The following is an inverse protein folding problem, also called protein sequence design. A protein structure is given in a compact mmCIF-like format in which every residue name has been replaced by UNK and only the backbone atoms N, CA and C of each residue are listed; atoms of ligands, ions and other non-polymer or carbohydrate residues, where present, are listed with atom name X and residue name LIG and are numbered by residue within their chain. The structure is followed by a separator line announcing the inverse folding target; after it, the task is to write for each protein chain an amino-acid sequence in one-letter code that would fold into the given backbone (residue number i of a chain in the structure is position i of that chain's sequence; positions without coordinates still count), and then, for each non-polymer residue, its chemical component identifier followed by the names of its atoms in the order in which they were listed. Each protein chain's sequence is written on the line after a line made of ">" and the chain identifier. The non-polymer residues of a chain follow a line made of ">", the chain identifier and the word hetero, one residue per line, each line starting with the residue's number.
data_IF_568633835278
#
_entry.id   IF_568633835278
#
_cell.length_a   1.000
_cell.length_b   1.000
_cell.length_c   1.000
_cell.angle_alpha   90.00
_cell.angle_beta   90.00
_cell.angle_gamma   90.00
#
_symmetry.space_group_name_H-M   'P 1'
#
loop_
_entity.id
_entity.type
_entity.pdbx_description
1 polymer ?
#
# COMPACT_ATOMS: atom_id res chain seq x y z
N UNK A 1 -20.23 -9.72 21.12
CA UNK A 1 -19.24 -9.77 20.11
C UNK A 1 -19.87 -8.88 18.98
N UNK A 2 -19.78 -7.61 18.83
CA UNK A 2 -20.38 -6.77 17.44
C UNK A 2 -18.78 -5.99 16.51
N UNK A 3 -18.83 -6.95 15.84
CA UNK A 3 -17.47 -6.62 14.99
C UNK A 3 -17.86 -5.09 14.59
N UNK A 4 -17.17 -4.03 14.95
CA UNK A 4 -16.77 -3.33 14.25
C UNK A 4 -16.68 -3.28 13.04
N UNK A 5 -16.88 -2.77 11.77
CA UNK A 5 -16.22 -2.60 10.25
C UNK A 5 -15.34 -1.30 11.00
N UNK A 6 -13.83 -1.87 10.11
CA UNK A 6 -12.37 -0.96 10.47
C UNK A 6 -12.90 0.05 10.07
N UNK A 7 -12.69 1.24 10.40
CA UNK A 7 -12.82 2.59 10.67
C UNK A 7 -11.79 3.42 9.41
N UNK A 8 -10.66 2.36 9.11
CA UNK A 8 -10.01 2.67 7.99
C UNK A 8 -10.77 2.58 6.67
N UNK A 9 -11.85 2.07 6.07
CA UNK A 9 -12.26 2.55 4.91
C UNK A 9 -12.47 3.55 4.08
N UNK A 10 -13.13 4.63 4.92
CA UNK A 10 -13.26 5.72 4.96
C UNK A 10 -12.30 6.67 4.10
N UNK A 11 -10.80 7.13 4.66
CA UNK A 11 -9.93 7.43 4.06
C UNK A 11 -9.42 7.26 2.77
N UNK A 12 -8.96 6.14 2.38
CA UNK A 12 -8.46 5.90 1.05
C UNK A 12 -9.15 5.96 -0.31
N UNK A 13 -10.27 6.01 0.02
CA UNK A 13 -11.44 5.65 -0.77
C UNK A 13 -11.97 7.57 -0.91
N UNK A 14 -11.91 8.43 -0.36
CA UNK A 14 -11.61 9.41 -0.39
C UNK A 14 -10.72 10.15 -1.12
N UNK A 15 -9.10 9.45 -0.67
CA UNK A 15 -8.04 10.19 -1.86
C UNK A 15 -8.83 9.41 -3.18
N UNK A 16 -9.02 8.39 -3.45
CA UNK A 16 -9.04 7.88 -4.71
C UNK A 16 -9.99 8.97 -5.52
N UNK A 17 -11.21 9.14 -5.33
CA UNK A 17 -12.39 10.22 -5.33
C UNK A 17 -11.53 11.31 -5.87
N UNK A 18 -10.93 11.85 -4.74
CA UNK A 18 -10.24 13.32 -5.02
C UNK A 18 -9.57 13.39 -6.48
N UNK A 19 -8.64 12.04 -6.23
CA UNK A 19 -7.51 12.32 -7.25
C UNK A 19 -8.37 11.77 -8.64
N UNK A 20 -9.61 11.00 -9.04
CA UNK A 20 -10.05 10.46 -9.68
C UNK A 20 -11.08 11.66 -10.67
N UNK A 21 -11.50 12.43 -9.37
CA UNK A 21 -12.15 13.55 -9.90
C UNK A 21 -11.28 14.77 -10.80
N UNK A 22 -9.72 14.97 -10.20
CA UNK A 22 -8.89 15.84 -10.20
C UNK A 22 -8.02 15.85 -11.78
N UNK A 23 -8.43 14.22 -11.91
CA UNK A 23 -8.32 14.08 -13.69
C UNK A 23 -9.23 14.08 -14.73
N UNK A 24 -10.40 14.14 -13.85
CA UNK A 24 -11.59 14.14 -15.04
C UNK A 24 -11.69 15.75 -15.26
N UNK A 25 -11.66 16.21 -14.26
CA UNK A 25 -11.24 17.76 -14.77
C UNK A 25 -10.44 18.12 -15.49
N UNK A 26 -9.14 17.20 -15.09
CA UNK A 26 -8.33 17.81 -16.60
C UNK A 26 -7.94 17.66 -17.91
N UNK A 27 -9.06 16.02 -17.55
CA UNK A 27 -9.61 15.80 -19.17
C UNK A 27 -10.34 16.48 -19.61
N UNK A 28 -11.65 16.96 -19.00
CA UNK A 28 -12.79 17.74 -19.29
C UNK A 28 -11.85 19.29 -19.74
N UNK A 29 -11.06 19.88 -18.76
CA UNK A 29 -10.88 20.82 -19.87
C UNK A 29 -9.72 20.74 -20.74
N UNK A 30 -9.05 20.15 -20.89
CA UNK A 30 -8.43 19.80 -22.25
C UNK A 30 -9.26 19.35 -23.69
N UNK A 31 -10.13 18.75 -23.30
CA UNK A 31 -11.45 18.50 -24.24
C UNK A 31 -12.36 19.90 -24.65
N UNK A 32 -12.60 20.52 -23.44
CA UNK A 32 -13.07 22.29 -23.90
C UNK A 32 -12.07 22.98 -24.83
N UNK A 33 -10.58 22.77 -24.50
CA UNK A 33 -9.62 23.87 -24.64
C UNK A 33 -9.32 22.91 -26.29
N UNK A 34 -9.86 22.19 -26.89
CA UNK A 34 -10.06 21.36 -28.49
C UNK A 34 -11.32 22.00 -28.77
N UNK A 35 -12.60 21.96 -28.05
CA UNK A 35 -13.98 22.76 -28.82
C UNK A 35 -13.85 24.48 -28.97
N UNK A 36 -12.68 25.03 -27.81
CA UNK A 36 -13.11 26.66 -27.67
C UNK A 36 -12.19 27.08 -28.31
N UNK A 37 -11.19 26.28 -29.01
CA UNK A 37 -9.83 26.90 -29.31
C UNK A 37 -9.17 27.03 -28.61
N UNK A 38 -9.04 27.08 -27.24
CA UNK A 38 -8.12 27.82 -25.83
C UNK A 38 -7.08 27.13 -25.58
N UNK A 39 -5.51 28.06 -26.38
CA UNK A 39 -4.52 27.40 -26.28
C UNK A 39 -3.86 26.72 -25.21
N UNK A 40 -4.42 28.09 -23.93
CA UNK A 40 -3.88 27.34 -22.60
C UNK A 40 -4.42 26.34 -22.28
N UNK A 41 -5.70 25.92 -22.52
CA UNK A 41 -6.29 24.50 -21.77
C UNK A 41 -5.80 23.12 -22.74
N UNK A 42 -5.28 23.65 -24.13
CA UNK A 42 -4.77 22.36 -24.59
C UNK A 42 -3.21 22.32 -24.15
N UNK A 43 -2.56 23.40 -24.09
CA UNK A 43 -1.01 23.84 -23.58
C UNK A 43 -0.82 24.55 -22.50
N UNK A 44 -0.76 24.33 -21.19
CA UNK A 44 0.36 24.99 -19.62
C UNK A 44 1.13 26.10 -19.43
N UNK A 45 2.14 25.44 -20.63
CA UNK A 45 3.27 25.96 -20.76
C UNK A 45 3.48 26.34 -21.98
N UNK A 46 3.68 27.87 -22.51
CA UNK A 46 4.08 28.47 -23.85
C UNK A 46 4.93 27.47 -24.31
N UNK A 47 4.89 27.19 -25.85
CA UNK A 47 5.35 26.48 -26.57
C UNK A 47 5.97 25.20 -26.35
N UNK A 48 4.96 24.39 -25.22
CA UNK A 48 5.10 22.77 -24.96
C UNK A 48 4.00 22.02 -25.92
N UNK A 49 4.30 21.03 -25.74
CA UNK A 49 2.97 19.58 -26.33
C UNK A 49 1.81 20.25 -26.20
N UNK A 50 0.74 20.19 -26.81
CA UNK A 50 -0.59 20.05 -26.99
C UNK A 50 -1.06 18.17 -26.34
N UNK A 51 -1.45 18.85 -25.00
CA UNK A 51 -2.19 17.14 -24.56
C UNK A 51 -3.04 17.03 -25.95
N UNK A 52 -3.27 15.54 -26.84
CA UNK A 52 -4.01 15.25 -27.72
C UNK A 52 -5.69 15.15 -27.21
N UNK A 53 -6.65 15.50 -28.18
CA UNK A 53 -8.03 15.13 -27.65
C UNK A 53 -8.30 13.65 -27.27
N UNK A 54 -7.55 12.76 -28.02
CA UNK A 54 -7.49 11.35 -27.47
C UNK A 54 -7.26 11.12 -26.59
N UNK A 55 -5.98 11.59 -26.13
CA UNK A 55 -5.76 11.56 -24.61
C UNK A 55 -6.62 11.72 -23.65
N UNK A 56 -7.22 13.15 -23.55
CA UNK A 56 -8.12 13.68 -22.59
C UNK A 56 -9.46 12.96 -22.85
N UNK A 57 -9.80 12.63 -23.87
CA UNK A 57 -11.04 11.63 -23.75
C UNK A 57 -10.68 10.28 -23.03
N UNK A 58 -9.35 10.12 -22.97
CA UNK A 58 -8.73 8.60 -22.27
C UNK A 58 -8.45 9.27 -20.78
N UNK A 59 -8.02 9.91 -20.09
CA UNK A 59 -8.28 10.47 -18.85
C UNK A 59 -9.28 10.47 -18.34
N UNK A 60 -10.83 11.05 -19.00
CA UNK A 60 -11.95 11.17 -18.34
C UNK A 60 -12.60 9.63 -18.29
N UNK A 61 -12.38 8.76 -19.35
CA UNK A 61 -13.01 7.45 -19.05
C UNK A 61 -12.20 6.53 -18.17
N UNK A 62 -10.60 7.01 -17.79
CA UNK A 62 -9.99 6.91 -17.21
C UNK A 62 -9.95 7.12 -15.25
N UNK A 63 -10.53 8.13 -15.01
CA UNK A 63 -10.68 8.68 -13.88
C UNK A 63 -12.21 8.42 -14.02
N UNK A 64 -13.29 8.14 -14.79
CA UNK A 64 -14.40 7.49 -14.25
C UNK A 64 -14.52 5.89 -14.19
N UNK A 65 -13.31 5.41 -14.76
CA UNK A 65 -13.04 3.59 -14.29
C UNK A 65 -12.44 3.88 -13.20
N UNK A 66 -11.42 4.69 -12.46
CA UNK A 66 -11.20 4.52 -11.08
C UNK A 66 -11.85 4.75 -9.86
N UNK A 67 -12.97 6.00 -10.44
CA UNK A 67 -13.68 5.83 -9.49
C UNK A 67 -15.05 5.24 -9.32
N UNK A 68 -15.65 4.40 -10.30
CA UNK A 68 -16.49 3.36 -10.31
C UNK A 68 -15.73 1.76 -9.59
N UNK A 69 -14.65 1.59 -9.84
CA UNK A 69 -13.53 0.42 -9.10
C UNK A 69 -14.18 0.84 -7.28
N UNK A 70 -13.82 2.12 -6.63
CA UNK A 70 -13.89 2.77 -5.80
C UNK A 70 -15.10 2.83 -4.55
N UNK A 71 -15.86 3.39 -5.70
CA UNK A 71 -16.86 4.32 -4.94
C UNK A 71 -18.22 3.40 -5.36
N UNK A 72 -18.25 3.03 -6.30
CA UNK A 72 -19.79 2.49 -6.87
C UNK A 72 -20.18 0.85 -6.46
N UNK A 73 -21.43 1.15 -5.00
CA UNK A 73 -22.16 0.31 -4.65
C UNK A 73 -23.37 -1.03 -5.59
N UNK A 74 -23.36 0.36 -6.94
CA UNK A 74 -24.49 -0.42 -7.76
C UNK A 74 -23.73 -1.02 -8.80
N UNK A 75 -24.48 -2.59 -9.45
CA UNK A 75 -23.75 -3.14 -10.33
C UNK A 75 -24.30 -2.59 -11.79
N UNK A 76 -24.81 -1.98 -12.14
CA UNK A 76 -25.09 -1.03 -13.34
C UNK A 76 -23.78 0.18 -13.21
N UNK A 77 -23.69 0.93 -12.23
CA UNK A 77 -22.18 1.66 -12.15
C UNK A 77 -20.68 0.72 -12.55
N UNK A 78 -20.61 -0.41 -11.65
CA UNK A 78 -19.77 -1.34 -12.07
C UNK A 78 -19.26 -1.86 -13.42
N UNK A 79 -20.45 -2.20 -14.03
CA UNK A 79 -20.77 -2.10 -15.31
C UNK A 79 -20.12 -1.12 -16.61
N UNK A 80 -20.48 -0.09 -16.23
CA UNK A 80 -20.01 1.48 -16.98
C UNK A 80 -18.39 1.67 -16.43
N UNK A 81 -18.54 1.68 -15.63
CA UNK A 81 -16.89 1.27 -15.30
C UNK A 81 -15.93 0.45 -15.81
N UNK A 82 -16.27 -0.73 -15.56
CA UNK A 82 -15.48 -1.92 -16.40
C UNK A 82 -15.51 -1.68 -17.90
N UNK A 83 -16.82 -1.47 -18.70
CA UNK A 83 -16.58 -0.94 -19.77
C UNK A 83 -15.71 0.50 -20.11
N UNK A 84 -15.58 1.49 -19.60
CA UNK A 84 -14.73 2.32 -20.06
C UNK A 84 -13.33 1.57 -19.26
N UNK A 85 -12.92 1.27 -18.85
CA UNK A 85 -11.59 0.74 -18.29
C UNK A 85 -11.41 -0.21 -20.13
N UNK A 86 -12.53 -1.28 -20.46
CA UNK A 86 -12.37 -1.86 -21.39
C UNK A 86 -12.08 -0.81 -22.79
N UNK A 87 -12.52 -0.14 -22.79
CA UNK A 87 -12.47 1.29 -23.72
C UNK A 87 -11.14 1.80 -23.97
N UNK A 88 -10.03 2.21 -22.87
CA UNK A 88 -9.05 2.78 -22.31
C UNK A 88 -8.30 1.79 -22.65
N UNK A 89 -8.24 0.25 -22.84
CA UNK A 89 -7.29 -0.43 -22.52
C UNK A 89 -7.30 -0.97 -24.70
N UNK A 90 -8.73 -0.41 -25.21
CA UNK A 90 -8.89 -1.07 -26.97
C UNK A 90 -7.88 0.19 -27.46
N UNK A 91 -8.18 1.49 -27.28
CA UNK A 91 -7.65 2.88 -27.35
C UNK A 91 -6.09 2.54 -27.35
N UNK A 92 -5.51 2.43 -26.47
CA UNK A 92 -4.48 2.30 -26.24
C UNK A 92 -3.69 1.34 -26.71
N UNK A 93 -4.37 0.10 -26.85
CA UNK A 93 -3.56 -1.41 -28.02
C UNK A 93 -3.87 -0.85 -29.08
N UNK A 94 -4.82 -0.18 -29.71
CA UNK A 94 -5.32 0.13 -31.06
C UNK A 94 -3.51 1.15 -31.15
N UNK A 95 -3.71 2.60 -30.72
CA UNK A 95 -2.65 3.34 -30.53
C UNK A 95 -0.91 2.88 -30.83
N UNK A 96 -0.81 2.30 -30.08
CA UNK A 96 0.57 1.02 -30.15
C UNK A 96 0.93 -0.17 -31.58
N UNK A 97 -0.26 -0.54 -31.97
CA UNK A 97 -0.22 -1.05 -33.19
C UNK A 97 -0.01 0.09 -34.35
N UNK A 98 -0.80 0.96 -34.08
CA UNK A 98 -0.41 2.09 -35.47
C UNK A 98 1.23 2.37 -35.14
N UNK A 99 1.74 2.70 -34.14
CA UNK A 99 2.79 3.06 -33.58
C UNK A 99 4.19 1.48 -33.81
N UNK A 100 3.49 0.74 -33.89
CA UNK A 100 4.19 -0.37 -34.57
C UNK A 100 4.47 -0.95 -35.94
N UNK A 101 3.31 -0.65 -36.70
CA UNK A 101 3.05 -0.93 -37.98
C UNK A 101 3.25 0.06 -38.52
N UNK A 102 3.24 1.23 -38.02
CA UNK A 102 3.04 2.90 -38.75
C UNK A 102 2.16 2.90 -40.01
N UNK A 103 0.76 2.12 -39.46
CA UNK A 103 -0.65 2.13 -40.00
C UNK A 103 -1.11 3.67 -39.50
N UNK A 104 -1.86 4.60 -40.02
CA UNK A 104 -2.84 5.10 -39.45
C UNK A 104 -4.17 4.54 -39.82
N UNK A 105 -4.70 3.61 -38.72
CA UNK A 105 -6.02 3.35 -38.66
C UNK A 105 -7.18 4.51 -38.63
N UNK A 106 -7.00 6.08 -38.67
CA UNK A 106 -7.42 6.95 -39.01
C UNK A 106 -8.41 7.06 -37.45
N UNK A 107 -7.87 6.52 -36.19
CA UNK A 107 -8.82 6.85 -34.71
C UNK A 107 -8.54 7.97 -34.33
N UNK A 108 -7.23 8.56 -34.34
CA UNK A 108 -6.73 9.86 -33.85
C UNK A 108 -7.22 11.27 -34.56
N UNK A 109 -8.16 11.06 -35.29
CA UNK A 109 -8.57 12.07 -35.82
C UNK A 109 -10.37 12.12 -35.90
N UNK A 110 -10.91 11.26 -35.42
CA UNK A 110 -12.59 10.61 -35.66
C UNK A 110 -13.05 11.82 -35.09
N UNK A 111 -13.41 12.14 -33.81
CA UNK A 111 -13.56 13.22 -33.23
C UNK A 111 -13.12 14.55 -33.73
N UNK A 112 -12.49 14.98 -33.35
CA UNK A 112 -11.44 16.41 -34.04
C UNK A 112 -10.34 16.18 -34.58
N UNK A 113 -10.03 16.65 -35.89
CA UNK A 113 -9.10 17.05 -36.71
C UNK A 113 -7.79 17.77 -36.29
N UNK A 114 -6.31 17.67 -36.15
CA UNK A 114 -5.64 18.47 -35.69
C UNK A 114 -5.08 18.87 -36.84
N UNK A 115 -5.52 19.95 -37.61
CA UNK A 115 -5.00 20.94 -38.52
C UNK A 115 -3.53 21.32 -38.65
N UNK A 116 -2.48 20.55 -37.94
CA UNK A 116 -0.99 20.96 -37.87
C UNK A 116 -0.56 19.86 -39.13
N UNK A 117 0.52 19.86 -39.73
CA UNK A 117 1.13 19.50 -40.65
C UNK A 117 1.92 18.32 -40.43
N UNK A 118 1.36 17.50 -40.79
CA UNK A 118 2.08 16.28 -40.48
C UNK A 118 3.66 15.99 -40.67
N UNK A 119 4.58 15.85 -39.98
CA UNK A 119 5.57 15.36 -40.02
C UNK A 119 6.63 13.71 -39.86
N UNK A 120 7.48 13.76 -40.14
CA UNK A 120 8.33 11.89 -39.98
C UNK A 120 8.15 11.90 -38.43
N UNK A 121 8.31 12.99 -37.60
CA UNK A 121 7.82 12.40 -36.37
C UNK A 121 6.96 12.94 -35.76
N UNK A 122 5.79 13.05 -36.20
CA UNK A 122 4.89 13.67 -35.93
C UNK A 122 3.31 13.28 -36.37
N UNK A 123 2.35 12.82 -36.38
CA UNK A 123 1.25 12.11 -37.02
C UNK A 123 0.08 13.43 -35.42
N UNK A 124 -0.91 13.66 -36.67
CA UNK A 124 -1.55 15.02 -36.36
C UNK A 124 -2.28 14.00 -35.39
N UNK A 125 -2.99 14.25 -34.39
CA UNK A 125 -4.25 13.91 -33.32
C UNK A 125 -3.86 12.57 -32.22
N UNK A 126 -2.35 11.79 -33.01
CA UNK A 126 -2.08 11.16 -32.15
C UNK A 126 -1.16 11.01 -30.83
N UNK A 127 -1.43 10.19 -29.87
CA UNK A 127 -0.92 10.45 -29.12
C UNK A 127 0.40 9.46 -28.27
N UNK A 128 1.37 10.10 -28.07
CA UNK A 128 2.99 9.28 -27.97
C UNK A 128 2.68 8.33 -27.37
N UNK A 129 3.61 6.96 -27.79
CA UNK A 129 3.79 5.71 -27.50
C UNK A 129 3.72 5.42 -26.10
N UNK A 130 4.31 6.42 -25.47
CA UNK A 130 4.80 6.02 -24.09
C UNK A 130 3.37 6.65 -23.19
N UNK A 131 2.44 7.65 -23.97
CA UNK A 131 1.25 7.96 -23.52
C UNK A 131 0.07 6.45 -23.32
N UNK A 132 0.07 5.91 -24.53
CA UNK A 132 -0.66 4.96 -24.71
C UNK A 132 -0.17 4.12 -23.93
N UNK A 133 1.18 3.42 -23.76
CA UNK A 133 1.61 2.54 -22.59
C UNK A 133 0.93 2.33 -21.34
N UNK A 134 1.18 3.80 -21.03
CA UNK A 134 0.43 4.54 -19.66
C UNK A 134 -0.74 4.04 -19.42
N UNK A 135 -1.41 4.71 -20.15
CA UNK A 135 -3.02 3.97 -20.41
C UNK A 135 -2.85 2.48 -20.21
N UNK A 136 -2.44 1.53 -21.11
CA UNK A 136 -2.15 0.16 -21.18
C UNK A 136 -1.95 -0.59 -19.87
N UNK A 137 -0.84 0.00 -19.01
CA UNK A 137 -0.76 -0.18 -18.31
C UNK A 137 -1.36 0.03 -16.41
N UNK A 138 -2.27 1.36 -16.87
CA UNK A 138 -3.26 1.55 -15.81
C UNK A 138 -4.45 0.86 -15.85
N UNK A 139 -5.16 0.89 -17.03
CA UNK A 139 -6.33 0.08 -17.47
C UNK A 139 -6.36 -1.56 -17.57
N UNK A 140 -5.07 -2.65 -18.00
CA UNK A 140 -4.66 -3.60 -17.32
C UNK A 140 -4.58 -4.00 -15.76
N UNK A 141 -3.84 -3.01 -15.23
CA UNK A 141 -3.82 -3.27 -13.84
C UNK A 141 -5.35 -3.29 -13.21
N UNK A 142 -6.23 -2.11 -13.37
CA UNK A 142 -7.08 -2.28 -12.76
C UNK A 142 -8.17 -3.24 -13.19
N UNK A 143 -8.19 -4.10 -14.59
CA UNK A 143 -8.60 -5.06 -14.81
C UNK A 143 -8.45 -6.44 -14.14
N UNK A 144 -6.84 -6.62 -14.07
CA UNK A 144 -6.46 -7.92 -13.19
C UNK A 144 -6.87 -7.49 -12.01
N UNK A 145 -7.13 -6.34 -11.40
CA UNK A 145 -7.46 -6.66 -10.02
C UNK A 145 -8.67 -6.61 -9.25
N UNK A 146 -9.90 -6.56 -10.66
CA UNK A 146 -11.44 -7.07 -10.42
C UNK A 146 -11.33 -8.26 -10.53
N UNK A 147 -10.90 -9.56 -10.81
CA UNK A 147 -10.72 -10.49 -10.90
C UNK A 147 -10.61 -11.35 -9.70
N UNK A 148 -10.84 -12.88 -9.44
CA UNK A 148 -10.82 -13.90 -8.07
C UNK A 148 -9.42 -14.02 -7.87
N UNK A 149 -9.14 -14.20 -6.57
CA UNK A 149 -7.88 -14.36 -6.14
C UNK A 149 -6.31 -15.37 -6.74
N UNK A 150 -5.98 -15.14 -8.11
CA UNK A 150 -5.01 -15.83 -8.27
C UNK A 150 -3.71 -14.94 -8.37
N UNK A 151 -2.56 -15.80 -7.66
CA UNK A 151 -1.26 -15.65 -7.38
C UNK A 151 -0.83 -14.38 -8.59
N UNK A 152 -0.33 -14.56 -9.79
CA UNK A 152 0.11 -14.39 -10.67
C UNK A 152 -0.68 -12.99 -11.07
N UNK A 153 -1.92 -12.51 -11.16
CA UNK A 153 -2.71 -11.78 -11.64
C UNK A 153 -2.09 -10.59 -10.84
N UNK A 154 -2.15 -10.90 -9.24
CA UNK A 154 -1.52 -9.96 -8.35
C UNK A 154 -0.46 -9.54 -8.21
N UNK A 155 0.22 -10.13 -8.59
CA UNK A 155 1.88 -9.55 -9.12
C UNK A 155 2.14 -8.76 -10.45
N UNK A 156 1.01 -9.56 -11.47
CA UNK A 156 1.46 -8.64 -12.77
C UNK A 156 0.42 -7.24 -12.38
N UNK A 157 -0.69 -7.01 -11.46
CA UNK A 157 -1.12 -5.85 -11.36
C UNK A 157 0.02 -4.84 -10.51
N UNK A 158 0.38 -5.29 -9.63
CA UNK A 158 1.40 -4.60 -8.92
C UNK A 158 2.78 -4.03 -9.60
N UNK A 159 3.19 -5.02 -10.60
CA UNK A 159 4.33 -4.65 -11.41
C UNK A 159 3.80 -3.15 -12.37
N UNK A 160 2.61 -3.80 -12.92
CA UNK A 160 2.08 -2.60 -13.92
C UNK A 160 2.11 -1.39 -13.18
N UNK A 161 1.46 -1.14 -11.93
CA UNK A 161 1.22 -0.11 -11.06
C UNK A 161 2.84 0.84 -11.11
N UNK A 162 3.90 -0.35 -10.46
CA UNK A 162 4.98 0.13 -10.23
C UNK A 162 5.68 0.83 -10.92
N UNK A 163 5.35 -0.01 -12.43
CA UNK A 163 6.08 0.80 -13.58
C UNK A 163 5.47 2.06 -14.22
N UNK A 164 3.87 2.45 -14.43
CA UNK A 164 3.31 3.43 -14.69
C UNK A 164 3.79 4.46 -13.77
N UNK A 165 3.70 4.44 -12.66
CA UNK A 165 4.35 5.20 -11.01
C UNK A 165 5.98 5.98 -11.47
N UNK A 166 6.76 4.86 -12.29
CA UNK A 166 7.90 4.98 -12.38
C UNK A 166 8.14 6.05 -13.93
N UNK A 167 7.32 5.55 -15.00
CA UNK A 167 7.25 6.19 -16.32
C UNK A 167 6.72 7.52 -15.75
N UNK A 168 5.90 7.83 -15.13
CA UNK A 168 5.45 8.70 -15.21
C UNK A 168 6.18 10.13 -13.84
N UNK A 169 6.32 9.84 -13.05
CA UNK A 169 7.72 10.12 -12.58
C UNK A 169 8.95 10.37 -13.46
N UNK A 170 9.19 9.88 -13.73
CA UNK A 170 10.35 9.92 -14.80
C UNK A 170 10.52 11.27 -16.20
N UNK A 171 9.50 11.35 -16.27
CA UNK A 171 8.51 12.01 -17.44
C UNK A 171 8.59 13.34 -16.41
N UNK A 172 7.93 13.65 -15.66
CA UNK A 172 7.84 15.07 -14.46
C UNK A 172 9.10 15.26 -14.40
N UNK A 173 10.25 14.49 -14.05
CA UNK A 173 11.55 15.24 -13.86
C UNK A 173 12.34 15.46 -15.22
N UNK A 174 11.67 15.01 -16.50
CA UNK A 174 11.99 15.26 -17.73
C UNK A 174 11.93 16.26 -17.66
N UNK A 175 10.76 17.11 -18.03
CA UNK A 175 9.95 18.08 -18.14
C UNK A 175 10.50 19.15 -16.64
N UNK A 176 10.55 18.88 -15.72
CA UNK A 176 11.55 20.03 -14.53
C UNK A 176 13.08 20.31 -14.87
N UNK A 177 13.82 19.29 -15.56
CA UNK A 177 15.19 19.39 -16.13
C UNK A 177 14.94 20.11 -17.51
N UNK A 178 14.01 20.49 -18.32
CA UNK A 178 13.98 20.29 -19.63
C UNK A 178 14.51 19.62 -20.76
N UNK A 179 14.80 18.74 -20.16
CA UNK A 179 15.28 17.29 -21.39
C UNK A 179 14.61 17.51 -22.43
N UNK A 180 13.46 17.19 -21.71
CA UNK A 180 11.89 17.10 -23.07
C UNK A 180 11.65 18.24 -24.08
N UNK A 181 12.37 19.42 -23.96
CA UNK A 181 12.45 20.05 -25.25
C UNK A 181 14.14 20.23 -25.51
N UNK A 182 15.07 20.09 -24.74
CA UNK A 182 16.69 20.21 -25.50
C UNK A 182 16.84 18.85 -26.76
N UNK A 183 16.15 17.55 -26.37
CA UNK A 183 17.03 16.39 -27.26
C UNK A 183 16.38 16.10 -28.46
N UNK A 184 15.30 16.83 -28.60
CA UNK A 184 14.37 16.84 -30.05
C UNK A 184 14.11 15.21 -29.99
N UNK A 185 13.87 14.21 -28.69
CA UNK A 185 13.47 12.91 -28.60
C UNK A 185 11.71 13.24 -28.05
N UNK A 186 11.53 14.57 -27.93
CA UNK A 186 10.14 14.50 -27.53
C UNK A 186 8.98 14.78 -28.31
N UNK A 187 9.01 14.84 -29.71
CA UNK A 187 7.93 14.58 -30.95
C UNK A 187 7.12 13.08 -31.19
N UNK A 188 8.20 11.70 -30.49
CA UNK A 188 7.62 10.62 -30.62
C UNK A 188 7.25 9.99 -29.36
N UNK A 189 7.91 10.63 -28.34
CA UNK A 189 8.07 10.34 -26.54
C UNK A 189 7.58 10.41 -25.60
N UNK A 190 7.50 12.08 -25.92
CA UNK A 190 7.31 13.54 -25.19
C UNK A 190 5.64 13.25 -24.75
N UNK A 191 5.08 14.11 -23.74
CA UNK A 191 3.46 13.90 -23.32
C UNK A 191 3.48 15.33 -22.76
N UNK A 192 2.60 16.34 -22.61
CA UNK A 192 2.62 17.38 -22.31
C UNK A 192 2.64 17.26 -20.47
N UNK A 193 3.17 18.34 -19.76
CA UNK A 193 3.25 18.55 -18.20
C UNK A 193 2.31 18.20 -17.79
N UNK A 194 0.59 18.44 -18.06
CA UNK A 194 -0.43 18.39 -17.46
C UNK A 194 -1.25 16.90 -17.86
N UNK A 195 -0.83 15.95 -18.90
CA UNK A 195 -0.56 14.88 -19.37
C UNK A 195 0.19 13.97 -18.08
N UNK A 196 1.43 14.56 -17.99
CA UNK A 196 2.25 13.56 -17.31
C UNK A 196 1.89 13.59 -15.16
N UNK A 197 1.15 14.71 -15.21
CA UNK A 197 0.67 15.09 -13.88
C UNK A 197 -0.59 14.01 -13.96
N UNK A 198 -1.41 14.14 -14.37
CA UNK A 198 -2.78 13.60 -15.06
C UNK A 198 -2.31 11.60 -14.49
N UNK A 199 -1.74 11.29 -15.10
CA UNK A 199 -1.35 9.94 -15.12
C UNK A 199 -0.63 9.95 -13.29
N UNK A 200 0.31 11.14 -12.97
CA UNK A 200 0.43 11.23 -11.49
C UNK A 200 -0.22 10.72 -10.62
N UNK A 201 -1.42 11.05 -11.06
CA UNK A 201 -3.03 11.59 -9.88
C UNK A 201 -3.45 10.02 -10.00
N UNK A 202 -3.50 9.54 -11.85
CA UNK A 202 -4.43 7.89 -11.74
C UNK A 202 -3.70 7.01 -11.09
N UNK A 203 -2.50 6.97 -11.26
CA UNK A 203 -0.75 6.03 -10.18
C UNK A 203 -1.61 5.97 -9.00
N UNK A 204 -1.33 7.59 -8.55
CA UNK A 204 -1.90 7.94 -6.71
C UNK A 204 -2.91 7.10 -6.53
N UNK A 205 -4.23 7.43 -7.08
CA UNK A 205 -5.55 7.10 -6.89
C UNK A 205 -5.66 5.80 -7.28
N UNK A 206 -5.03 4.70 -8.02
CA UNK A 206 -4.70 3.19 -8.29
C UNK A 206 -3.93 2.70 -7.23
N UNK A 207 -3.07 3.25 -6.56
CA UNK A 207 -2.67 3.08 -5.67
C UNK A 207 -3.27 2.64 -3.99
N UNK A 208 -4.20 4.29 -4.31
CA UNK A 208 -5.45 4.06 -2.76
C UNK A 208 -6.16 2.94 -3.21
N UNK A 209 -7.13 3.10 -4.60
CA UNK A 209 -8.08 1.63 -4.64
C UNK A 209 -7.46 0.60 -4.22
N UNK A 210 -6.34 0.14 -4.72
CA UNK A 210 -6.16 -1.04 -4.47
C UNK A 210 -5.51 -1.37 -2.99
N UNK A 211 -5.55 -0.66 -2.60
CA UNK A 211 -4.70 -1.54 -0.81
C UNK A 211 -6.65 -1.90 0.07
N UNK A 212 -7.14 -1.17 -1.03
CA UNK A 212 -8.61 -1.07 0.46
C UNK A 212 -9.35 -2.61 0.05
N UNK A 213 -8.77 -3.22 -1.21
CA UNK A 213 -9.60 -4.60 -1.53
C UNK A 213 -7.89 -5.58 -1.32
N UNK A 214 -6.77 -5.47 -0.54
CA UNK A 214 -6.22 -5.80 -0.58
C UNK A 214 -6.10 -6.99 1.09
N UNK A 215 -5.75 -8.00 1.31
CA UNK A 215 -5.76 -8.67 2.17
C UNK A 215 -4.56 -8.43 3.32
N UNK A 216 -3.72 -7.47 2.76
CA UNK A 216 -2.55 -7.36 3.66
C UNK A 216 -2.25 -5.93 2.80
N UNK A 217 -2.32 -4.67 3.95
CA UNK A 217 -1.68 -3.49 3.09
C UNK A 217 -0.73 -3.69 2.53
N UNK A 218 0.35 -3.43 1.75
CA UNK A 218 1.07 -2.76 1.16
C UNK A 218 1.99 -1.98 2.07
N UNK A 219 3.19 -2.44 2.05
CA UNK A 219 4.12 -1.28 3.01
C UNK A 219 4.15 -0.33 3.35
N UNK A 220 3.78 0.89 1.96
CA UNK A 220 3.99 2.03 2.42
C UNK A 220 2.42 2.30 3.39
N UNK A 221 1.82 1.48 3.02
CA UNK A 221 -0.16 1.65 3.77
C UNK A 221 -0.03 1.02 5.31
N UNK A 222 1.30 0.55 5.45
CA UNK A 222 1.42 -0.44 6.91
C UNK A 222 1.65 -0.02 7.99
N UNK A 223 1.14 0.12 9.27
CA UNK A 223 1.72 0.47 10.45
C UNK A 223 2.73 -0.39 11.17
N UNK A 224 3.67 -0.45 10.27
CA UNK A 224 5.10 -1.37 10.28
C UNK A 224 5.70 -0.49 10.68
N UNK A 225 7.08 -0.82 11.34
CA UNK A 225 8.50 0.57 11.21
C UNK A 225 9.13 0.05 9.66
N UNK A 226 8.81 -0.63 9.43
CA UNK A 226 9.24 -0.31 7.75
C UNK A 226 8.01 0.44 7.01
N UNK A 227 6.98 -0.02 7.03
CA UNK A 227 6.27 1.14 6.40
C UNK A 227 5.94 2.79 7.10
N UNK A 228 6.41 2.98 8.20
CA UNK A 228 6.98 4.17 8.41
C UNK A 228 8.13 4.77 7.81
N UNK A 229 9.16 3.74 7.70
CA UNK A 229 10.50 4.37 7.62
C UNK A 229 10.29 4.38 5.64
N UNK A 230 9.39 3.71 4.97
CA UNK A 230 8.82 3.79 3.51
C UNK A 230 8.45 5.26 3.14
N UNK A 231 7.45 5.43 3.89
CA UNK A 231 6.74 6.99 4.07
C UNK A 231 7.85 8.25 4.16
N UNK A 232 8.83 8.08 4.76
CA UNK A 232 9.82 9.10 5.46
C UNK A 232 11.03 8.67 4.22
N UNK A 233 11.62 7.96 3.31
CA UNK A 233 12.62 7.83 2.45
C UNK A 233 11.88 7.86 1.24
N UNK A 234 11.34 7.39 0.94
CA UNK A 234 10.16 7.48 -0.40
C UNK A 234 10.44 8.80 -1.06
N UNK A 235 9.08 9.82 -0.32
CA UNK A 235 9.35 10.63 -1.08
C UNK A 235 10.15 11.84 -0.57
N UNK A 236 10.94 11.80 0.03
CA UNK A 236 12.48 12.25 0.50
C UNK A 236 13.66 11.86 -1.35
N UNK A 237 13.39 10.66 -1.08
CA UNK A 237 14.53 9.60 -2.69
C UNK A 237 13.98 10.38 -3.63
N UNK A 238 12.81 10.89 -3.63
CA UNK A 238 12.39 11.54 -4.79
C UNK A 238 12.57 13.33 -5.12
N UNK A 239 12.30 13.52 -4.21
CA UNK A 239 11.86 14.63 -4.50
C UNK A 239 13.16 15.53 -3.95
N UNK A 240 14.16 15.09 -3.44
CA UNK A 240 15.50 15.98 -3.02
C UNK A 240 16.32 15.88 -4.21
N UNK A 241 16.70 14.88 -5.02
CA UNK A 241 17.24 14.61 -6.35
C UNK A 241 16.50 15.31 -7.35
N UNK A 242 15.26 15.87 -7.30
CA UNK A 242 14.53 16.60 -8.09
C UNK A 242 14.90 18.21 -8.12
N UNK A 243 15.07 18.31 -6.74
CA UNK A 243 15.20 19.93 -6.14
C UNK A 243 16.65 19.93 -6.09
N UNK A 244 17.59 19.13 -5.91
CA UNK A 244 18.76 19.43 -5.93
C UNK A 244 19.13 19.57 -7.49
N UNK A 245 18.66 18.89 -8.57
CA UNK A 245 19.01 18.95 -10.21
C UNK A 245 18.34 19.91 -10.40
N UNK A 246 17.07 20.32 -10.02
CA UNK A 246 16.54 21.60 -10.39
C UNK A 246 17.37 22.79 -10.35
N UNK A 247 17.96 23.35 -8.82
CA UNK A 247 18.71 24.23 -8.31
C UNK A 247 19.81 24.30 -9.58
N UNK A 248 20.92 22.96 -9.12
CA UNK A 248 21.94 22.93 -9.99
C UNK A 248 21.53 23.54 -11.82
N UNK A 249 20.62 23.36 -12.33
CA UNK A 249 19.91 23.56 -13.42
C UNK A 249 19.16 24.94 -13.30
N UNK A 250 18.96 25.84 -12.29
CA UNK A 250 18.52 27.11 -12.61
C UNK A 250 19.11 28.10 -12.08
N UNK A 251 20.61 28.14 -11.09
CA UNK A 251 21.30 28.99 -10.86
C UNK A 251 22.22 29.19 -12.00
N UNK A 252 23.26 28.22 -12.32
CA UNK A 252 24.07 28.69 -13.48
C UNK A 252 23.69 29.07 -14.55
N UNK A 253 24.53 30.27 -14.87
CA UNK A 253 25.05 30.94 -16.01
C UNK A 253 25.37 30.09 -17.26
N UNK A 254 24.83 30.24 -18.50
CA UNK A 254 24.65 29.37 -19.37
C UNK A 254 26.32 28.87 -19.95
N UNK A 255 27.38 28.93 -19.72
CA UNK A 255 28.60 28.54 -19.94
C UNK A 255 28.69 27.33 -18.75
N UNK A 256 28.43 27.16 -17.88
CA UNK A 256 28.83 25.54 -17.00
C UNK A 256 27.93 24.37 -17.17
N UNK A 257 27.17 24.63 -18.18
CA UNK A 257 26.30 23.12 -18.49
C UNK A 257 26.73 22.38 -19.44
N UNK A 258 27.72 22.61 -20.22
CA UNK A 258 28.59 21.69 -21.04
C UNK A 258 29.60 20.91 -20.11
N UNK A 259 29.80 21.09 -18.78
CA UNK A 259 31.23 20.16 -18.32
C UNK A 259 30.86 19.37 -16.92
N UNK A 260 31.06 18.39 -17.07
CA UNK A 260 31.24 17.28 -16.19
C UNK A 260 30.84 17.75 -14.70
N UNK A 261 31.61 19.14 -14.66
CA UNK A 261 31.08 19.15 -12.88
C UNK A 261 30.09 19.78 -12.47
N UNK A 262 28.79 19.90 -13.35
CA UNK A 262 26.81 19.94 -12.64
C UNK A 262 26.99 18.97 -12.47
N UNK A 263 27.34 17.73 -13.49
CA UNK A 263 26.52 16.45 -12.79
C UNK A 263 27.21 15.68 -11.69
N UNK A 264 28.83 15.96 -11.06
CA UNK A 264 29.96 15.59 -10.48
C UNK A 264 29.24 16.32 -8.67
N UNK A 265 28.68 17.43 -9.08
CA UNK A 265 28.27 18.15 -8.21
C UNK A 265 26.60 17.81 -7.46
N UNK A 266 26.16 17.76 -8.40
CA UNK A 266 24.74 16.97 -8.05
C UNK A 266 24.99 15.61 -7.74
N UNK A 267 25.44 14.85 -8.00
CA UNK A 267 26.10 13.43 -7.57
C UNK A 267 26.34 13.67 -6.02
N UNK A 268 28.01 14.27 -5.76
CA UNK A 268 27.89 14.60 -4.35
C UNK A 268 26.54 15.11 -3.62
N UNK A 269 26.23 16.19 -4.16
CA UNK A 269 24.90 16.47 -2.91
C UNK A 269 23.92 15.63 -2.96
N UNK A 270 23.41 14.98 -3.92
CA UNK A 270 22.65 13.41 -3.93
C UNK A 270 22.96 12.48 -2.99
N UNK A 271 24.06 11.96 -2.95
CA UNK A 271 25.11 11.25 -2.01
C UNK A 271 25.27 11.82 -0.68
N UNK A 272 25.40 13.21 -0.39
CA UNK A 272 25.61 13.78 1.01
C UNK A 272 24.29 13.67 1.45
N UNK A 273 23.07 14.07 0.86
CA UNK A 273 21.66 13.98 1.65
C UNK A 273 21.19 12.58 2.00
N UNK A 274 21.30 11.86 0.94
CA UNK A 274 21.45 10.68 0.87
C UNK A 274 21.46 9.84 2.15
N UNK A 275 22.96 10.02 2.35
CA UNK A 275 23.87 9.91 3.32
C UNK A 275 23.01 9.81 4.53
N UNK A 276 22.97 11.10 4.87
CA UNK A 276 22.24 12.34 6.03
C UNK A 276 20.81 11.89 6.36
N UNK A 277 19.86 11.35 5.06
CA UNK A 277 18.88 10.90 5.33
C UNK A 277 18.83 9.39 5.69
N UNK A 278 19.52 8.32 5.55
CA UNK A 278 19.56 6.86 5.82
C UNK A 278 20.04 7.22 7.39
N UNK A 279 21.42 7.65 7.97
CA UNK A 279 21.72 8.19 9.03
C UNK A 279 20.44 8.51 9.91
N UNK A 280 19.92 9.44 9.57
CA UNK A 280 18.67 9.86 10.55
C UNK A 280 17.69 9.01 10.78
N UNK A 281 17.33 8.31 9.65
CA UNK A 281 16.40 6.99 9.48
C UNK A 281 16.32 5.89 10.39
N UNK A 282 17.82 5.66 10.64
CA UNK A 282 18.46 4.86 11.25
C UNK A 282 18.68 4.76 12.77
N UNK A 283 19.16 6.18 12.94
CA UNK A 283 19.06 6.11 14.63
C UNK A 283 17.57 6.16 14.95
N UNK A 284 16.79 6.69 14.27
CA UNK A 284 15.21 6.98 15.09
C UNK A 284 15.05 5.19 14.74
N UNK A 285 15.29 4.36 13.85
CA UNK A 285 15.02 3.00 13.71
C UNK A 285 15.25 2.50 15.04
N UNK A 286 16.73 2.60 15.08
CA UNK A 286 17.58 1.90 16.37
C UNK A 286 16.88 2.23 17.65
N UNK A 287 16.17 3.74 18.01
CA UNK A 287 15.66 4.14 19.36
C UNK A 287 14.54 3.37 19.15
N UNK A 288 13.43 2.86 18.27
CA UNK A 288 12.44 2.85 18.11
C UNK A 288 12.72 0.80 18.58
N UNK A 289 13.48 0.51 17.89
CA UNK A 289 13.86 -1.23 18.30
C UNK A 289 14.14 -1.57 19.76
N UNK A 290 15.15 -0.45 20.16
CA UNK A 290 15.23 -0.65 21.35
C UNK A 290 14.58 -0.37 22.40
N UNK A 291 13.47 0.96 22.60
CA UNK A 291 12.29 0.59 22.68
C UNK A 291 11.44 -0.57 22.69
N UNK A 292 10.86 -1.24 21.61
CA UNK A 292 9.99 -1.89 21.34
C UNK A 292 10.34 -3.39 22.46
N UNK A 293 12.09 -3.73 22.33
CA UNK A 293 12.41 -4.84 23.18
C UNK A 293 12.88 -4.51 24.66
N UNK A 294 13.04 -3.45 25.12
CA UNK A 294 12.31 -3.03 26.81
C UNK A 294 10.84 -3.23 26.85
N UNK A 295 9.54 -2.96 26.17
CA UNK A 295 8.76 -3.35 25.90
C UNK A 295 8.36 -4.78 25.96
N UNK A 296 9.31 -5.50 25.09
CA UNK A 296 8.88 -6.94 24.94
C UNK A 296 9.30 -7.52 26.86
N UNK A 297 10.41 -7.12 26.55
CA UNK A 297 11.57 -7.97 27.95
C UNK A 297 10.19 -7.11 29.42
N UNK A 298 9.75 -5.88 29.63
CA UNK A 298 8.72 -6.16 30.08
C UNK A 298 7.32 -6.46 30.68
N UNK A 299 7.19 -7.00 29.48
CA UNK A 299 5.64 -7.65 29.09
C UNK A 299 5.99 -8.76 29.78
N UNK A 300 7.43 -9.99 29.19
CA UNK A 300 7.64 -10.82 29.83
C UNK A 300 7.61 -11.09 31.17
N UNK A 301 8.40 -9.84 31.32
CA UNK A 301 8.42 -10.03 33.18
C UNK A 301 7.60 -10.02 33.89
N UNK A 302 6.53 -9.31 33.93
CA UNK A 302 5.32 -9.35 34.21
C UNK A 302 4.06 -10.62 34.16
N UNK A 303 4.52 -11.29 32.70
CA UNK A 303 3.84 -12.89 32.48
C UNK A 303 4.58 -13.88 33.49
N UNK A 304 5.77 -13.63 33.55
CA UNK A 304 6.62 -14.45 34.68
C UNK A 304 6.02 -14.09 36.08
N UNK A 305 5.81 -13.08 36.25
CA UNK A 305 5.56 -12.81 38.02
C UNK A 305 4.07 -12.99 37.90
N UNK A 306 3.33 -12.94 37.00
CA UNK A 306 1.58 -13.49 37.10
C UNK A 306 1.89 -14.80 37.50
N UNK A 307 2.65 -15.58 36.54
CA UNK A 307 2.58 -17.04 36.49
C UNK A 307 3.01 -17.46 37.82
N UNK A 308 4.09 -16.75 38.38
CA UNK A 308 4.59 -17.01 39.79
C UNK A 308 3.55 -17.25 41.03
N UNK A 309 2.78 -16.03 40.82
CA UNK A 309 1.73 -15.44 41.74
C UNK A 309 0.55 -16.22 41.60
N UNK A 310 0.44 -17.14 40.29
CA UNK A 310 -0.78 -18.29 40.16
C UNK A 310 -0.27 -19.41 40.66
N UNK A 311 0.92 -19.52 40.96
CA UNK A 311 1.59 -21.34 41.08
C UNK A 311 1.98 -20.87 42.43
N UNK A 312 2.35 -19.59 43.30
CA UNK A 312 2.02 -19.56 45.08
C UNK A 312 0.91 -20.00 45.34
N UNK A 313 -0.32 -19.39 44.41
CA UNK A 313 -1.44 -19.42 45.11
C UNK A 313 -2.32 -20.71 45.23
N UNK A 314 -1.82 -21.63 44.03
CA UNK A 314 -2.30 -23.11 43.93
C UNK A 314 -1.44 -24.04 45.21
N UNK A 315 0.00 -23.67 45.43
CA UNK A 315 0.59 -24.21 46.64
C UNK A 315 -0.08 -23.92 47.92
N UNK A 316 -0.84 -22.67 48.18
CA UNK A 316 -1.44 -22.58 49.39
C UNK A 316 -3.01 -23.01 49.48
N UNK A 317 -3.36 -23.11 47.87
CA UNK A 317 -4.60 -23.94 48.41
C UNK A 317 -4.57 -25.51 47.94
N UNK A 318 -3.19 -25.67 47.40
CA UNK A 318 -3.17 -27.23 47.90
C UNK A 318 -3.09 -27.82 49.48
N UNK A 319 -2.31 -26.72 50.41
CA UNK A 319 -2.58 -27.71 51.82
C UNK A 319 -3.68 -27.91 52.51
N UNK A 320 -3.94 -29.16 53.04
CA UNK A 320 -5.32 -29.10 53.49
C UNK A 320 -4.67 -29.29 55.18
N UNK A 321 -5.41 -28.02 55.59
CA UNK A 321 -5.07 -28.13 56.96
C UNK A 321 -5.48 -29.34 57.79
N UNK A 322 -4.90 -30.34 58.53
CA UNK A 322 -5.45 -31.51 59.01
C UNK A 322 -5.23 -31.00 60.73
N UNK A 323 -6.01 -31.59 61.65
CA UNK A 323 -6.01 -32.04 63.07
C UNK A 323 -4.99 -32.55 63.31
N UNK A 324 -3.65 -32.15 64.13
CA UNK A 324 -2.93 -33.38 64.31
C UNK A 324 -2.99 -34.13 65.18
N UNK A 325 -3.96 -34.18 65.70
CA UNK A 325 -4.52 -35.61 67.09
C UNK A 325 -5.72 -36.17 65.93
N UNK A 326 -7.16 -35.80 65.85
CA UNK A 326 -7.74 -37.22 65.55
C UNK A 326 -8.10 -36.74 63.72
N UNK A 327 -7.10 -36.09 62.97
CA UNK A 327 -6.52 -36.29 61.57
C UNK A 327 -7.70 -35.58 60.54
N UNK A 328 -9.12 -35.11 61.00
CA UNK A 328 -9.85 -34.35 59.91
C UNK A 328 -9.43 -33.23 59.04
N UNK A 329 -10.17 -32.52 58.42
CA UNK A 329 -9.59 -31.35 57.77
C UNK A 329 -10.49 -30.35 57.74
N UNK A 330 -9.93 -29.33 58.32
CA UNK A 330 -10.85 -28.17 57.82
C UNK A 330 -10.99 -27.38 56.91
N UNK A 331 -12.06 -27.24 56.82
CA UNK A 331 -12.30 -26.27 55.40
C UNK A 331 -12.68 -25.38 55.25
N UNK A 332 -12.94 -24.18 54.25
CA UNK A 332 -12.79 -22.90 53.74
C UNK A 332 -13.74 -22.27 55.15
N UNK A 333 -14.74 -22.30 55.71
CA UNK A 333 -15.48 -21.96 56.40
C UNK A 333 -15.10 -21.95 58.08
N UNK A 334 -14.04 -23.49 57.91
CA UNK A 334 -13.58 -23.76 59.61
C UNK A 334 -13.81 -25.05 60.52
N UNK A 335 -14.85 -25.94 59.35
CA UNK A 335 -15.54 -26.50 59.85
C UNK A 335 -14.78 -28.03 60.03
N UNK A 336 -14.40 -28.76 60.75
CA UNK A 336 -14.04 -29.95 60.69
C UNK A 336 -14.38 -31.29 60.22
N UNK A 337 -14.05 -31.74 59.00
CA UNK A 337 -14.75 -32.77 58.01
C UNK A 337 -13.81 -34.11 58.26
N UNK A 338 -14.28 -35.10 58.32
CA UNK A 338 -13.81 -36.50 57.27
C UNK A 338 -12.55 -36.01 56.19
N UNK A 339 -11.76 -36.90 56.44
CA UNK A 339 -11.05 -37.27 55.35
C UNK A 339 -11.55 -37.47 54.11
N UNK A 340 -12.24 -38.15 54.24
CA UNK A 340 -13.37 -39.15 52.95
C UNK A 340 -14.15 -38.09 52.72
N UNK A 341 -14.94 -37.62 53.74
CA UNK A 341 -16.04 -36.82 52.88
C UNK A 341 -15.44 -35.08 52.47
N UNK A 342 -14.70 -34.99 52.93
CA UNK A 342 -13.65 -34.11 52.05
C UNK A 342 -13.26 -33.98 50.77
N UNK A 343 -12.59 -34.99 50.70
CA UNK A 343 -11.91 -35.38 49.33
C UNK A 343 -13.45 -36.01 48.13
N UNK A 344 -14.36 -36.62 48.63
CA UNK A 344 -15.66 -36.88 47.98
C UNK A 344 -16.59 -35.61 47.62
N UNK A 345 -16.43 -34.26 48.68
CA UNK A 345 -16.76 -33.22 48.03
C UNK A 345 -16.32 -32.22 47.51
N UNK A 346 -14.76 -32.57 46.77
CA UNK A 346 -13.94 -30.80 46.42
C UNK A 346 -13.25 -31.84 45.30
N UNK A 347 -13.37 -33.12 44.76
CA UNK A 347 -12.84 -33.68 43.93
C UNK A 347 -14.13 -34.73 43.44
N UNK A 348 -13.46 -35.17 41.88
CA UNK A 348 -14.27 -36.59 41.36
C UNK A 348 -13.51 -37.99 41.74
N UNK A 349 -13.32 -37.70 43.21
CA UNK A 349 -12.58 -39.38 43.43
C UNK A 349 -13.52 -40.06 44.72
N UNK A 350 -13.53 -41.14 44.63
CA UNK A 350 -14.57 -41.62 45.53
C UNK A 350 -13.78 -42.64 46.42
N UNK A 351 -13.69 -42.67 47.73
CA UNK A 351 -13.22 -43.52 49.18
C UNK A 351 -13.76 -44.58 49.38
N UNK A 352 -12.66 -45.67 48.67
CA UNK A 352 -13.46 -47.34 49.98
C UNK A 352 -12.75 -47.76 50.92
N UNK A 353 -13.42 -48.27 51.88
CA UNK A 353 -12.54 -48.71 52.83
C UNK A 353 -11.44 -49.53 52.93
N UNK A 354 -10.61 -50.18 53.40
CA UNK A 354 -9.89 -51.72 53.66
C UNK A 354 -8.99 -50.84 54.84
N UNK A 355 -8.25 -52.54 55.24
CA UNK A 355 -7.20 -52.39 56.20
C UNK A 355 -5.82 -52.39 56.32
N UNK A 356 -5.12 -51.68 56.28
CA UNK A 356 -3.52 -52.45 55.82
C UNK A 356 -3.52 -53.23 56.66
N UNK A 357 -2.03 -54.21 56.02
CA UNK A 357 -1.47 -55.47 56.98
C UNK A 357 -1.28 -55.10 58.09
N UNK A 358 -0.18 -53.70 58.76
CA UNK A 358 0.42 -53.11 59.56
C UNK A 358 -1.59 -53.03 61.09
N UNK A 359 -1.81 -52.55 60.41
CA UNK A 359 -3.30 -52.21 61.37
C UNK A 359 -3.91 -53.40 61.30
N UNK A 360 -4.00 -54.59 60.35
CA UNK A 360 -5.02 -55.62 60.63
C UNK A 360 -4.05 -56.69 61.96
N UNK A 361 -2.70 -56.68 61.79
CA UNK A 361 -2.11 -57.66 62.75
C UNK A 361 -1.85 -56.79 64.03
N UNK A 362 -1.79 -55.54 64.20
CA UNK A 362 -2.18 -55.06 65.66
C UNK A 362 -3.30 -54.75 66.39
N UNK A 363 -4.26 -54.59 65.68
CA UNK A 363 -5.77 -54.86 65.89
C UNK A 363 -7.01 -56.95 65.92
N UNK A 364 -6.04 -57.32 65.35
CA UNK A 364 -6.62 -58.40 64.67
C UNK A 364 -5.57 -59.26 65.19
N UNK A 365 -5.22 -59.81 66.19
CA UNK A 365 -3.57 -60.62 65.67
C UNK A 365 -4.09 -62.28 65.81
N UNK A 366 -5.15 -62.31 65.59
CA UNK A 366 -5.60 -63.76 65.58
C UNK A 366 -6.13 -64.15 64.17
N UNK A 367 -6.33 -62.84 63.52
CA UNK A 367 -7.31 -63.29 62.27
C UNK A 367 -6.01 -63.94 61.43
N UNK A 368 -5.80 -65.19 61.23
CA UNK A 368 -5.27 -65.36 59.53
C UNK A 368 -5.31 -64.67 58.55
N UNK A 369 -4.72 -64.81 57.68
CA UNK A 369 -4.77 -64.45 56.50
C UNK A 369 -5.25 -65.18 55.72
N UNK A 370 -6.30 -64.79 55.21
CA UNK A 370 -6.69 -65.38 53.77
C UNK A 370 -5.84 -65.37 52.42
#
# INVERSE_FOLDING_TARGET
>A
MTDNPPTSRTGLTRWTNLFSLLVIGIGISAIAGWIFDVSFLKRIVPGSIAMKFNAALMFLLAGLSLRGASSCRSHRCRRVAQFCTGLVILTASLTLVEHLFRQDLGIDNLLIAETAPATRKYIPGRMSSQTAVCFLFFGLSLLLSSGGWVGWRRTLSRALRICLTFITLANLAGHLFGFVFRVGISQITGMAVHTALAFLLLSAGLWCAMQESAPKKTLLFSDTTGGIMARRLLPAAILLPLLIGWLVISDLRPGLYDSPHGVAFFVVCAMFFFTALILATARQLHHLDVARREAVDARDHTIAELQQALDEVRTLQGLLPMCAWCKKIRDDQGYWDDVASYIARHTEASVSHGICPDCASTHFPTSKPA
#
